data_IF_923602272548
#
_entry.id   IF_923602272548
#
_cell.length_a   1.000
_cell.length_b   1.000
_cell.length_c   1.000
_cell.angle_alpha   90.00
_cell.angle_beta   90.00
_cell.angle_gamma   90.00
#
_symmetry.space_group_name_H-M   'P 1'
#
loop_
_entity.id
_entity.type
_entity.pdbx_description
1 polymer ?
#
# COMPACT_ATOMS: atom_id res chain seq x y z
N UNK A 1 31.20 1.34 5.15
CA UNK A 1 30.13 2.00 5.20
C UNK A 1 28.49 1.60 5.08
N UNK A 2 28.21 0.88 5.32
CA UNK A 2 26.71 0.13 5.56
C UNK A 2 25.72 1.24 5.08
N UNK A 3 24.98 1.59 3.51
CA UNK A 3 24.08 2.21 3.65
C UNK A 3 23.30 1.81 4.04
N UNK A 4 22.14 2.63 4.55
CA UNK A 4 20.74 2.33 5.08
C UNK A 4 20.12 2.19 4.05
N UNK A 5 20.10 0.76 3.72
CA UNK A 5 19.02 -0.04 3.06
C UNK A 5 17.27 0.23 4.08
N UNK A 6 17.17 1.42 4.15
CA UNK A 6 15.58 1.68 4.44
C UNK A 6 14.38 1.01 3.53
N UNK A 7 14.01 -0.27 3.91
CA UNK A 7 13.21 -0.80 3.46
C UNK A 7 11.29 0.03 3.59
N UNK A 8 11.51 0.80 2.52
CA UNK A 8 10.10 1.60 1.81
C UNK A 8 9.04 0.74 1.72
N UNK A 9 7.66 0.53 2.55
CA UNK A 9 6.40 -0.17 3.13
C UNK A 9 5.72 -0.31 1.40
N UNK A 10 5.66 -1.36 0.78
CA UNK A 10 5.17 -1.24 -0.58
C UNK A 10 3.84 -2.14 -0.12
N UNK A 11 2.65 -2.11 -0.44
CA UNK A 11 1.34 -2.40 -0.49
C UNK A 11 0.65 -2.94 -1.96
N UNK A 12 0.48 -4.07 -2.43
CA UNK A 12 -0.32 -4.52 -3.36
C UNK A 12 -1.42 -5.45 -3.17
N UNK A 13 -2.95 -5.22 -4.06
CA UNK A 13 -3.49 -6.31 -4.09
C UNK A 13 -4.73 -5.94 -3.11
N UNK A 14 -4.51 -4.80 -2.63
CA UNK A 14 -5.63 -4.91 -1.23
C UNK A 14 -6.80 -4.71 -1.32
N UNK A 15 -8.23 -5.42 -0.55
CA UNK A 15 -9.02 -5.09 -0.84
C UNK A 15 -9.82 -4.60 0.51
N UNK A 16 -10.62 -3.66 0.93
CA UNK A 16 -11.53 -3.58 2.06
C UNK A 16 -12.84 -3.30 1.91
N UNK A 17 -13.10 -3.34 3.10
CA UNK A 17 -14.83 -2.79 3.22
C UNK A 17 -15.27 -2.30 4.52
N UNK A 18 -16.60 -1.51 4.01
CA UNK A 18 -16.84 -0.57 5.29
C UNK A 18 -15.99 0.61 5.60
N UNK A 19 -15.10 1.16 4.57
CA UNK A 19 -13.94 2.03 4.68
C UNK A 19 -14.39 3.30 5.28
N UNK A 20 -14.19 3.85 7.10
CA UNK A 20 -14.37 5.54 7.04
C UNK A 20 -13.67 6.22 6.55
N UNK A 21 -12.08 5.79 6.05
CA UNK A 21 -10.63 6.06 6.18
C UNK A 21 -9.99 5.60 5.06
N UNK A 22 -9.86 5.87 4.15
CA UNK A 22 -8.68 5.58 3.10
C UNK A 22 -7.52 5.03 3.92
N UNK A 23 -6.54 6.31 4.04
CA UNK A 23 -5.11 6.06 4.46
C UNK A 23 -4.94 7.70 5.10
N UNK A 24 -3.88 7.86 6.26
CA UNK A 24 -3.25 8.88 6.75
C UNK A 24 -2.10 8.48 6.13
N UNK A 25 -1.56 9.53 5.27
CA UNK A 25 -0.45 9.28 5.02
C UNK A 25 0.76 10.85 5.49
N UNK A 26 1.18 11.02 6.85
CA UNK A 26 1.53 12.08 7.32
C UNK A 26 3.81 12.04 6.99
N UNK A 27 4.03 13.05 5.94
CA UNK A 27 5.72 12.91 6.16
C UNK A 27 5.96 13.60 6.91
N UNK A 28 7.18 13.30 7.40
CA UNK A 28 8.16 14.62 7.73
C UNK A 28 8.85 15.82 7.17
N UNK A 29 8.12 17.13 7.29
CA UNK A 29 8.25 18.27 6.21
C UNK A 29 10.01 18.32 6.00
N UNK A 30 11.25 17.77 7.03
CA UNK A 30 11.98 17.34 6.61
C UNK A 30 13.16 16.51 6.19
N UNK A 31 12.22 14.84 5.72
CA UNK A 31 12.66 13.76 5.47
C UNK A 31 11.39 13.41 5.16
N UNK A 32 11.17 13.29 3.78
CA UNK A 32 10.69 13.40 2.74
C UNK A 32 10.38 11.25 2.89
N UNK A 33 9.05 10.63 2.78
CA UNK A 33 9.34 9.39 2.69
C UNK A 33 9.01 9.27 1.17
N UNK A 34 10.38 8.30 0.75
CA UNK A 34 10.02 8.30 -0.83
C UNK A 34 10.61 6.41 -0.96
N UNK A 35 9.85 6.16 -1.67
CA UNK A 35 10.22 4.67 -2.42
C UNK A 35 8.53 3.84 -1.49
N UNK A 36 7.67 4.66 -1.10
CA UNK A 36 6.23 3.45 -0.55
C UNK A 36 5.41 3.35 -2.17
N UNK A 37 4.95 2.23 -2.25
CA UNK A 37 4.19 2.03 -3.54
C UNK A 37 3.35 0.92 -3.44
N UNK A 38 1.84 1.48 -3.81
CA UNK A 38 0.36 1.07 -3.65
C UNK A 38 0.24 0.71 -4.71
N UNK A 39 -0.54 -0.20 -5.21
CA UNK A 39 -0.68 -0.83 -6.62
C UNK A 39 -2.26 -1.86 -6.27
N UNK A 40 -2.64 -1.63 -6.84
CA UNK A 40 -4.20 -2.37 -6.86
C UNK A 40 -5.10 -2.66 -5.87
N UNK A 41 -5.08 -1.71 -5.12
CA UNK A 41 -6.11 -1.22 -3.87
C UNK A 41 -7.57 -0.81 -4.55
N UNK A 42 -8.62 -1.13 -3.67
CA UNK A 42 -10.08 -1.09 -3.58
C UNK A 42 -10.17 -1.23 -2.13
N UNK A 43 -10.92 -0.21 -1.91
CA UNK A 43 -11.47 0.21 -0.49
C UNK A 43 -12.80 1.14 -1.09
N UNK A 44 -13.55 -0.27 -0.47
CA UNK A 44 -15.59 0.40 -0.53
C UNK A 44 -16.05 1.27 0.63
N UNK A 45 -16.13 2.34 0.17
CA UNK A 45 -16.64 3.25 1.26
C UNK A 45 -17.67 3.00 2.21
N UNK A 46 -17.57 2.87 3.47
CA UNK A 46 -18.80 2.63 3.86
C UNK A 46 -19.94 4.28 4.57
N UNK A 47 -21.16 3.98 5.04
CA UNK A 47 -22.01 4.97 5.43
C UNK A 47 -21.34 6.23 5.83
N UNK A 48 -20.59 5.99 6.83
CA UNK A 48 -19.41 7.01 7.95
C UNK A 48 -18.36 7.16 7.43
N UNK A 49 -17.99 7.15 5.78
CA UNK A 49 -16.61 7.77 5.13
C UNK A 49 -16.65 8.77 5.49
N UNK A 50 -15.47 9.60 5.56
CA UNK A 50 -14.96 11.02 5.21
C UNK A 50 -14.66 11.36 3.60
N UNK A 51 -15.03 13.11 3.73
CA UNK A 51 -14.79 13.04 2.25
C UNK A 51 -13.06 12.88 1.90
N UNK A 52 -12.42 13.23 3.23
CA UNK A 52 -10.92 13.50 2.73
C UNK A 52 -10.72 12.00 3.28
N UNK A 53 -10.53 11.55 2.27
CA UNK A 53 -10.21 9.75 2.22
C UNK A 53 -8.61 9.61 2.20
N UNK A 54 -7.76 10.19 1.67
CA UNK A 54 -6.59 10.60 1.29
C UNK A 54 -5.85 11.58 2.24
N UNK A 55 -5.75 11.76 3.21
CA UNK A 55 -4.59 12.72 4.14
C UNK A 55 -3.14 12.61 3.55
N UNK A 56 -2.76 13.20 2.85
CA UNK A 56 -1.31 13.23 2.19
C UNK A 56 -0.64 14.85 2.46
N UNK A 57 0.41 14.54 3.46
CA UNK A 57 1.44 15.72 3.59
C UNK A 57 3.14 15.04 3.68
N UNK A 58 3.55 15.96 2.86
CA UNK A 58 4.90 15.54 2.36
C UNK A 58 5.21 14.58 1.96
N UNK A 59 4.83 14.15 0.78
CA UNK A 59 4.92 12.16 0.42
C UNK A 59 5.37 12.89 -1.36
N UNK A 60 5.64 12.26 -2.12
CA UNK A 60 6.42 12.16 -3.61
C UNK A 60 6.28 10.85 -4.57
N UNK A 61 5.47 10.33 -5.30
CA UNK A 61 5.19 9.49 -6.06
C UNK A 61 5.58 7.84 -5.66
N UNK A 62 4.94 6.39 -6.02
CA UNK A 62 4.23 6.27 -7.44
C UNK A 62 3.33 4.88 -7.11
N UNK A 63 1.96 5.24 -7.92
CA UNK A 63 0.89 4.50 -7.69
C UNK A 63 -0.23 3.87 -8.73
N UNK A 64 -0.22 2.68 -8.91
CA UNK A 64 -1.38 2.24 -9.96
C UNK A 64 -2.43 1.12 -9.49
N UNK A 65 -3.37 1.70 -10.17
CA UNK A 65 -4.50 1.37 -9.97
C UNK A 65 -4.98 0.98 -8.39
N UNK A 66 -5.84 2.44 -8.14
CA UNK A 66 -6.11 2.81 -6.31
C UNK A 66 -7.04 3.17 -6.59
N UNK A 67 -7.99 2.71 -5.54
CA UNK A 67 -10.02 3.36 -5.51
C UNK A 67 -10.41 3.15 -4.35
N UNK A 68 -10.42 4.19 -3.66
CA UNK A 68 -11.16 5.65 -4.25
C UNK A 68 -9.21 6.55 -4.89
N UNK A 69 -9.73 7.42 -5.74
CA UNK A 69 -8.56 8.52 -6.76
C UNK A 69 -7.54 8.67 -4.99
N UNK A 70 -6.32 8.31 -5.08
CA UNK A 70 -5.42 9.02 -4.28
C UNK A 70 -4.84 10.21 -4.41
N UNK A 71 -4.35 11.17 -3.74
CA UNK A 71 -4.33 12.67 -3.56
C UNK A 71 -3.41 12.71 -4.59
N UNK A 72 -3.13 14.03 -5.32
CA UNK A 72 -2.74 14.30 -6.53
C UNK A 72 -1.04 14.15 -5.83
N UNK A 73 -0.66 14.79 -4.91
CA UNK A 73 0.82 14.69 -4.69
C UNK A 73 1.98 13.05 -4.87
N UNK A 74 0.67 11.88 -5.58
CA UNK A 74 1.27 10.75 -5.64
C UNK A 74 1.02 10.32 -6.68
N UNK A 75 1.05 11.23 -7.52
CA UNK A 75 0.74 11.19 -9.09
C UNK A 75 2.28 10.76 -9.74
N UNK A 76 2.82 9.57 -9.51
CA UNK A 76 3.97 8.84 -9.98
C UNK A 76 3.57 8.42 -11.48
N UNK A 77 4.43 7.75 -12.54
CA UNK A 77 4.48 7.60 -13.91
C UNK A 77 3.33 6.15 -13.32
N UNK A 78 2.69 5.50 -14.01
CA UNK A 78 1.98 4.23 -14.27
C UNK A 78 2.73 3.27 -14.85
N UNK A 79 3.24 2.20 -13.20
CA UNK A 79 4.41 0.92 -13.05
C UNK A 79 3.77 0.01 -12.51
N UNK A 80 4.32 -1.03 -12.59
CA UNK A 80 3.78 -2.00 -11.60
C UNK A 80 5.28 -1.61 -10.79
N UNK A 81 4.65 -1.22 -9.32
CA UNK A 81 5.56 -1.51 -8.53
C UNK A 81 6.93 -2.65 -8.59
N UNK A 82 7.68 -2.79 -8.07
CA UNK A 82 8.59 -3.95 -8.20
C UNK A 82 9.06 -4.00 -6.86
N UNK A 83 7.89 -5.17 -6.90
CA UNK A 83 7.73 -6.03 -5.84
C UNK A 83 8.97 -7.11 -6.23
N UNK A 84 9.53 -7.37 -4.62
CA UNK A 84 10.42 -8.17 -4.97
C UNK A 84 9.78 -9.80 -5.76
N UNK A 85 10.46 -10.39 -5.91
CA UNK A 85 9.69 -11.58 -6.39
C UNK A 85 10.53 -12.63 -5.59
N UNK A 86 10.97 -12.40 -4.47
CA UNK A 86 11.71 -13.30 -3.57
C UNK A 86 10.56 -14.20 -2.64
N UNK A 87 10.90 -15.93 -2.97
CA UNK A 87 9.99 -16.21 -2.56
C UNK A 87 10.74 -16.88 -1.12
N UNK A 88 9.58 -17.10 0.18
CA UNK A 88 10.14 -17.14 1.25
C UNK A 88 9.79 -18.75 1.16
N UNK A 89 10.32 -19.51 2.25
CA UNK A 89 9.95 -21.01 2.12
C UNK A 89 8.60 -21.57 2.77
N UNK A 90 8.37 -20.37 3.60
CA UNK A 90 6.30 -20.54 2.99
C UNK A 90 5.43 -20.30 2.34
N UNK A 91 5.70 -19.90 1.60
CA UNK A 91 5.31 -19.56 -0.01
C UNK A 91 5.32 -20.90 -0.63
N UNK A 92 6.05 -22.24 -0.47
CA UNK A 92 5.97 -23.64 -0.84
C UNK A 92 5.53 -24.76 0.07
N UNK A 93 5.00 -24.43 1.38
CA UNK A 93 4.37 -25.18 2.18
C UNK A 93 3.04 -25.61 1.63
N UNK A 94 2.94 -26.86 1.47
CA UNK A 94 1.89 -27.87 1.07
C UNK A 94 0.88 -27.74 2.31
N UNK A 95 -0.19 -26.59 2.32
CA UNK A 95 -1.24 -27.60 3.44
C UNK A 95 -1.76 -28.54 3.62
N UNK A 96 -1.54 -29.41 4.70
CA UNK A 96 -2.30 -30.52 4.86
C UNK A 96 -3.46 -29.87 5.97
N UNK A 97 -4.82 -30.83 5.41
CA UNK A 97 -6.16 -30.84 6.29
C UNK A 97 -6.01 -31.95 6.90
N UNK A 98 -6.84 -31.46 8.42
CA UNK A 98 -7.60 -32.69 8.90
C UNK A 98 -8.88 -32.42 9.20
N UNK A 99 -9.27 -34.18 9.23
CA UNK A 99 -10.34 -34.51 9.57
C UNK A 99 -10.35 -35.14 10.93
N UNK A 100 -11.30 -34.60 11.60
CA UNK A 100 -12.01 -34.78 12.88
C UNK A 100 -12.89 -36.33 12.44
N UNK A 101 -11.96 -37.00 13.29
CA UNK A 101 -13.32 -38.96 13.66
C UNK A 101 -14.48 -38.61 13.80
#
# INVERSE_FOLDING_TARGET
YHGNHLNTPSYRDVVAQNVTVSAILDGLDKAQFTGICISNVTLNLGPAARELQWNCTNFARTTSRVTPKLCDALTGKAGDCPFSEDKLPIDDVVLKSCSTA
#
